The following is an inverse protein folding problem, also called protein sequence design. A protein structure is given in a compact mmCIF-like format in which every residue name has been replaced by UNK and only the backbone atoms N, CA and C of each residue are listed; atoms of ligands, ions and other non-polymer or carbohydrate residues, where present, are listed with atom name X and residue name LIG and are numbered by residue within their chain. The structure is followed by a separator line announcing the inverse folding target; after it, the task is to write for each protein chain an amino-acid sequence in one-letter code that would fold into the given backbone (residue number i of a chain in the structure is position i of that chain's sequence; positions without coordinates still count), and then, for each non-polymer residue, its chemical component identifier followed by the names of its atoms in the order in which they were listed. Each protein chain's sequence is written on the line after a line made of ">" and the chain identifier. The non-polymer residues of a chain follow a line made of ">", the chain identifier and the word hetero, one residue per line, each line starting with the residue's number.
data_IF_004197949965
#
_entry.id   IF_004197949965
#
_cell.length_a   1.000
_cell.length_b   1.000
_cell.length_c   1.000
_cell.angle_alpha   90.00
_cell.angle_beta   90.00
_cell.angle_gamma   90.00
#
_symmetry.space_group_name_H-M   'P 1'
#
loop_
_entity.id
_entity.type
_entity.pdbx_description
1 polymer ?
#
# COMPACT_ATOMS: atom_id res chain seq x y z
N UNK A 1 -4.65 8.17 -11.45
CA UNK A 1 -3.58 8.04 -10.66
C UNK A 1 -2.31 8.36 -11.21
N UNK A 2 -1.47 9.21 -10.48
CA UNK A 2 -0.34 9.17 -11.68
C UNK A 2 0.68 8.64 -10.64
N UNK A 3 0.88 8.80 -9.06
CA UNK A 3 1.80 7.88 -8.35
C UNK A 3 0.91 7.32 -7.22
N UNK A 4 1.49 5.93 -6.92
CA UNK A 4 0.69 5.07 -5.92
C UNK A 4 1.76 4.48 -5.38
N UNK A 5 1.45 4.39 -3.87
CA UNK A 5 2.79 3.94 -2.47
C UNK A 5 1.99 2.21 -2.89
N UNK A 6 3.22 1.42 -2.45
CA UNK A 6 2.95 -0.14 -2.72
C UNK A 6 3.72 -0.67 -1.01
N UNK A 7 3.10 -0.84 -0.28
CA UNK A 7 3.24 -1.38 0.68
C UNK A 7 3.39 -2.74 0.87
N UNK A 8 4.73 -3.47 1.12
CA UNK A 8 4.61 -5.30 0.86
C UNK A 8 6.14 -5.47 1.51
N UNK A 9 6.19 -6.59 1.68
CA UNK A 9 7.26 -7.36 2.15
C UNK A 9 8.64 -7.25 2.10
N UNK A 10 9.73 -7.09 2.59
CA UNK A 10 11.12 -6.95 2.70
C UNK A 10 11.66 -8.79 1.81
N UNK A 11 11.02 -9.00 2.44
CA UNK A 11 11.15 -10.89 1.77
C UNK A 11 10.38 -11.12 0.75
N UNK A 12 10.32 -12.40 0.10
CA UNK A 12 9.83 -12.83 -1.00
C UNK A 12 8.47 -14.02 -0.61
N UNK A 13 8.58 -14.53 0.38
CA UNK A 13 7.67 -15.71 1.00
C UNK A 13 8.56 -16.49 -0.14
N UNK A 14 7.28 -18.13 0.70
CA UNK A 14 7.52 -19.19 0.25
C UNK A 14 7.36 -19.72 -1.00
N UNK A 15 6.29 -19.03 -1.18
CA UNK A 15 5.05 -19.30 -2.44
C UNK A 15 5.37 -18.27 -3.81
N UNK A 16 6.36 -19.00 -5.04
CA UNK A 16 6.20 -17.51 -5.54
C UNK A 16 5.62 -17.19 -6.16
N UNK A 17 4.20 -17.32 -6.09
CA UNK A 17 2.97 -16.77 -6.42
C UNK A 17 2.83 -15.22 -5.63
N UNK A 18 3.46 -14.92 -4.98
CA UNK A 18 3.35 -13.72 -4.01
C UNK A 18 4.81 -12.63 -5.19
N UNK A 19 5.99 -13.04 -5.20
CA UNK A 19 6.96 -12.82 -6.86
C UNK A 19 6.16 -12.03 -7.69
N UNK A 20 5.37 -13.26 -8.62
CA UNK A 20 4.57 -12.82 -9.27
C UNK A 20 4.03 -12.06 -9.09
N UNK A 21 2.87 -11.67 -8.64
CA UNK A 21 1.51 -10.41 -8.38
C UNK A 21 2.52 -9.58 -8.05
N UNK A 22 3.87 -8.96 -7.71
CA UNK A 22 4.70 -8.13 -7.61
C UNK A 22 5.16 -7.54 -8.77
N UNK A 23 5.67 -8.89 -9.69
CA UNK A 23 5.97 -8.55 -11.36
C UNK A 23 5.00 -7.90 -11.83
N UNK A 24 3.49 -8.74 -11.91
CA UNK A 24 2.64 -8.34 -12.44
C UNK A 24 1.92 -6.97 -12.14
N UNK A 25 2.35 -6.48 -10.86
CA UNK A 25 1.89 -5.26 -10.73
C UNK A 25 2.84 -4.39 -11.07
N UNK A 26 4.33 -4.44 -11.06
CA UNK A 26 5.26 -3.22 -11.54
C UNK A 26 5.14 -3.25 -13.47
N UNK A 27 4.74 -4.17 -13.93
CA UNK A 27 4.59 -4.21 -15.47
C UNK A 27 3.15 -3.34 -15.77
N UNK A 28 1.87 -3.84 -15.23
CA UNK A 28 0.74 -2.72 -15.03
C UNK A 28 1.10 -1.46 -14.57
N UNK A 29 2.03 -0.87 -13.46
CA UNK A 29 2.56 0.30 -13.13
C UNK A 29 3.01 1.24 -14.95
N UNK A 30 4.26 0.17 -15.23
CA UNK A 30 5.40 1.08 -16.21
C UNK A 30 4.02 0.82 -17.60
N UNK A 31 3.60 -0.02 -17.74
CA UNK A 31 2.62 0.10 -19.09
C UNK A 31 1.55 1.15 -18.89
N UNK A 32 1.02 1.75 -17.52
CA UNK A 32 0.35 2.86 -17.74
C UNK A 32 0.91 4.05 -17.05
N UNK A 33 1.98 4.30 -17.22
CA UNK A 33 2.89 5.25 -16.52
C UNK A 33 2.53 5.94 -15.80
N UNK A 34 2.10 5.04 -14.35
CA UNK A 34 1.81 4.98 -13.01
C UNK A 34 3.53 4.77 -12.41
N UNK A 35 3.64 5.86 -11.63
CA UNK A 35 5.07 6.27 -10.49
C UNK A 35 5.52 5.24 -9.30
N UNK A 36 6.03 4.72 -8.73
CA UNK A 36 5.90 3.48 -7.64
C UNK A 36 6.52 4.50 -6.74
N UNK A 37 6.03 4.75 -5.39
CA UNK A 37 6.20 5.04 -4.06
C UNK A 37 6.78 3.80 -3.26
N UNK A 38 7.74 3.75 -2.35
CA UNK A 38 8.20 2.67 -1.74
C UNK A 38 8.83 2.66 -0.46
N UNK A 39 9.39 2.01 -0.10
CA UNK A 39 10.59 2.00 1.35
C UNK A 39 11.66 2.04 1.12
N UNK A 40 11.94 2.05 -0.72
CA UNK A 40 13.37 2.22 -0.88
C UNK A 40 14.49 0.99 -0.60
N UNK A 41 14.12 -0.41 -0.12
CA UNK A 41 15.00 -1.81 -0.10
C UNK A 41 14.92 -2.44 -1.84
N UNK A 42 16.00 -2.74 -1.89
CA UNK A 42 16.18 -3.36 -3.18
C UNK A 42 15.95 -5.19 -3.32
N UNK A 43 16.00 -5.40 -1.22
CA UNK A 43 15.10 -7.12 -0.86
C UNK A 43 14.00 -7.35 -0.89
N UNK A 44 13.13 -8.69 -1.19
CA UNK A 44 12.31 -9.15 -0.81
C UNK A 44 11.40 -8.85 -2.14
N UNK A 45 10.57 -8.53 -2.15
CA UNK A 45 8.82 -8.42 -2.46
C UNK A 45 9.14 -6.67 -3.35
N UNK A 46 9.69 -5.69 -2.18
CA UNK A 46 9.95 -4.22 -2.69
C UNK A 46 10.86 -4.17 -3.41
N UNK A 47 12.36 -4.82 -3.80
CA UNK A 47 13.33 -5.14 -4.83
C UNK A 47 12.63 -5.20 -6.01
N UNK A 48 11.69 -6.63 -6.32
CA UNK A 48 11.06 -7.31 -7.31
C UNK A 48 10.31 -6.29 -8.01
N UNK A 49 9.66 -5.51 -7.17
CA UNK A 49 8.60 -4.33 -7.66
C UNK A 49 9.11 -3.09 -8.10
N UNK A 50 10.30 -2.43 -7.61
CA UNK A 50 11.45 -1.68 -8.53
C UNK A 50 11.73 -2.30 -9.36
N UNK A 51 12.68 -3.25 -9.49
CA UNK A 51 13.14 -3.59 -10.36
C UNK A 51 12.43 -4.11 -11.84
N UNK A 52 11.35 -4.27 -11.44
CA UNK A 52 10.22 -4.60 -12.63
C UNK A 52 9.81 -3.13 -13.10
N UNK A 53 9.81 -2.02 -12.40
CA UNK A 53 9.61 -1.03 -13.03
C UNK A 53 10.24 -0.28 -13.88
N UNK A 54 11.92 -0.16 -13.17
CA UNK A 54 13.03 0.19 -13.49
C UNK A 54 13.34 -0.06 -14.91
N UNK A 55 13.29 -1.47 -15.16
CA UNK A 55 13.43 -2.25 -16.99
C UNK A 55 12.65 -1.86 -17.64
N UNK A 56 11.71 -1.27 -17.77
CA UNK A 56 10.62 -0.39 -18.47
C UNK A 56 10.78 1.40 -18.39
N UNK A 57 12.00 1.66 -17.82
CA UNK A 57 12.30 2.80 -17.48
C UNK A 57 10.85 3.75 -16.77
N UNK A 58 10.11 3.26 -16.12
CA UNK A 58 9.17 4.03 -15.42
C UNK A 58 9.61 4.52 -14.07
N UNK A 59 8.91 5.70 -13.46
CA UNK A 59 9.46 6.21 -12.20
C UNK A 59 9.29 5.40 -10.78
N UNK A 60 10.24 5.72 -10.27
CA UNK A 60 10.41 5.17 -8.90
C UNK A 60 11.34 6.15 -7.88
N UNK A 61 10.63 6.01 -6.67
CA UNK A 61 10.87 7.07 -6.07
C UNK A 61 10.97 6.18 -4.52
N UNK A 62 11.94 5.88 -3.87
CA UNK A 62 12.28 5.56 -2.45
C UNK A 62 12.33 6.17 -1.45
N UNK A 63 12.06 6.02 -0.20
CA UNK A 63 11.66 6.85 1.01
C UNK A 63 12.16 5.93 2.10
N UNK A 64 13.33 6.32 2.48
CA UNK A 64 14.21 5.29 3.74
C UNK A 64 14.64 6.03 5.04
N UNK A 65 14.09 5.22 6.15
CA UNK A 65 14.38 6.19 7.60
C UNK A 65 16.07 6.15 7.41
N UNK A 66 16.83 7.33 7.87
CA UNK A 66 18.83 7.21 7.95
C UNK A 66 18.75 5.75 8.93
N UNK A 67 17.93 5.65 10.20
CA UNK A 67 18.82 4.29 10.72
C UNK A 67 18.50 3.19 10.10
N UNK A 68 17.52 3.16 9.13
CA UNK A 68 17.42 2.04 8.37
C UNK A 68 18.06 1.59 6.65
N UNK A 69 19.08 3.03 6.43
CA UNK A 69 20.19 3.35 5.39
C UNK A 69 21.16 2.54 5.49
N UNK A 70 21.47 2.02 6.45
CA UNK A 70 22.93 0.67 6.59
C UNK A 70 22.28 -0.55 6.31
N UNK A 71 21.14 -0.96 7.42
CA UNK A 71 20.46 -2.02 7.31
C UNK A 71 19.66 -2.56 6.10
N UNK A 72 18.83 -1.91 5.43
CA UNK A 72 17.81 -1.95 4.24
C UNK A 72 18.82 -2.15 3.36
N UNK A 73 19.12 -2.80 2.17
CA UNK A 73 20.46 -2.80 1.28
C UNK A 73 19.46 -1.67 0.37
N UNK A 74 19.89 -0.29 0.49
CA UNK A 74 19.11 1.06 -0.39
C UNK A 74 19.17 0.19 -2.09
N UNK A 75 18.33 0.77 -3.05
CA UNK A 75 18.32 -0.06 -4.07
C UNK A 75 18.85 1.38 -4.95
N UNK A 76 20.52 0.75 -5.29
CA UNK A 76 21.26 1.47 -6.04
C UNK A 76 20.72 2.34 -7.73
N UNK A 77 19.99 1.20 -8.20
CA UNK A 77 18.94 1.94 -9.48
C UNK A 77 18.05 2.54 -8.97
N UNK A 78 17.49 3.46 -8.04
CA UNK A 78 16.42 4.22 -8.07
C UNK A 78 17.33 5.55 -7.85
N UNK A 79 17.05 6.21 -8.64
CA UNK A 79 17.90 7.84 -8.66
C UNK A 79 16.99 8.65 -7.99
N UNK A 80 15.78 8.62 -8.27
CA UNK A 80 14.87 9.75 -6.30
C UNK A 80 14.80 8.58 -5.16
N UNK A 81 16.24 8.77 -4.51
CA UNK A 81 16.32 8.12 -2.78
C UNK A 81 15.87 9.24 -1.85
N UNK A 82 15.04 9.53 -1.00
CA UNK A 82 14.65 10.32 -0.10
C UNK A 82 14.75 10.01 1.45
N UNK A 83 15.96 10.60 1.51
CA UNK A 83 16.56 10.09 3.28
C UNK A 83 15.69 10.61 4.19
N UNK A 84 14.53 9.95 5.36
CA UNK A 84 13.86 10.83 6.38
C UNK A 84 14.65 10.82 7.67
N UNK A 85 14.49 11.57 8.62
CA UNK A 85 15.03 11.54 9.78
C UNK A 85 14.59 10.72 10.80
N UNK A 86 13.53 10.12 10.31
CA UNK A 86 12.52 9.24 12.00
C UNK A 86 11.78 8.26 10.89
N UNK A 87 11.06 7.07 11.50
CA UNK A 87 10.15 6.69 11.24
C UNK A 87 9.01 6.89 10.53
N UNK A 88 8.49 7.65 11.61
CA UNK A 88 7.08 8.37 11.49
C UNK A 88 7.32 9.26 10.15
N UNK A 89 8.21 10.39 9.85
CA UNK A 89 8.36 11.16 9.03
C UNK A 89 8.13 10.16 7.85
N UNK A 90 8.40 9.07 7.40
CA UNK A 90 8.44 8.21 6.15
C UNK A 90 7.71 8.33 5.95
N UNK A 91 6.45 7.90 6.24
CA UNK A 91 4.35 7.90 6.17
C UNK A 91 4.25 8.89 5.62
N UNK A 92 4.58 9.97 6.53
CA UNK A 92 4.03 11.30 6.31
C UNK A 92 4.31 12.00 4.76
N UNK A 93 5.77 11.96 4.59
CA UNK A 93 6.51 11.94 3.01
C UNK A 93 5.73 10.78 1.83
N UNK A 94 5.95 9.87 2.13
CA UNK A 94 5.50 9.07 0.82
C UNK A 94 3.50 9.28 0.77
N UNK A 95 2.92 9.69 1.89
CA UNK A 95 1.30 10.41 1.39
C UNK A 95 1.09 11.39 1.24
N UNK A 96 2.30 12.62 1.12
CA UNK A 96 2.21 13.49 0.25
C UNK A 96 2.58 13.68 -1.30
N UNK A 97 3.28 12.49 -1.62
CA UNK A 97 3.49 12.12 -2.79
C UNK A 97 3.03 11.32 -3.86
N UNK A 98 2.06 10.76 -3.46
CA UNK A 98 0.89 10.16 -4.26
C UNK A 98 -0.81 10.07 -4.48
N UNK A 99 -1.40 9.52 -5.20
CA UNK A 99 -2.62 9.65 -4.91
C UNK A 99 -3.53 8.18 -4.96
N UNK A 100 -2.75 7.46 -4.06
CA UNK A 100 -3.70 6.10 -3.83
C UNK A 100 -2.33 5.03 -2.70
N UNK A 101 -2.81 4.15 -2.17
CA UNK A 101 -2.19 2.96 -1.89
C UNK A 101 -2.60 1.74 -2.33
N UNK A 102 -1.44 0.82 -2.37
CA UNK A 102 -1.80 -0.44 -2.67
C UNK A 102 -1.00 -1.83 -1.73
N UNK A 103 -1.73 -2.16 -1.00
CA UNK A 103 -0.68 -3.52 -0.40
C UNK A 103 -1.00 -4.84 -0.88
N UNK A 104 0.40 -5.09 -0.61
CA UNK A 104 0.63 -6.49 -1.15
C UNK A 104 1.06 -7.63 -0.47
N UNK A 105 1.12 -8.90 -0.58
CA UNK A 105 1.79 -9.75 0.90
C UNK A 105 2.63 -9.13 1.87
N UNK A 106 3.00 -9.24 2.90
CA UNK A 106 4.52 -8.72 3.96
C UNK A 106 3.72 -8.71 5.28
N UNK A 107 4.75 -8.25 5.88
CA UNK A 107 4.73 -8.89 7.49
C UNK A 107 3.84 -7.86 7.72
N UNK A 108 4.41 -7.70 9.65
CA UNK A 108 4.32 -6.45 10.38
C UNK A 108 4.24 -5.04 9.82
N UNK A 109 4.98 -4.47 9.55
CA UNK A 109 5.47 -3.31 8.68
C UNK A 109 4.32 -2.72 7.75
N UNK A 110 4.30 -3.85 7.03
CA UNK A 110 3.27 -3.97 5.84
C UNK A 110 1.30 -3.57 5.94
N UNK A 111 1.25 -4.59 7.51
CA UNK A 111 -0.25 -3.82 7.83
C UNK A 111 -0.12 -2.67 9.20
N UNK A 112 1.10 -2.36 9.50
CA UNK A 112 1.04 -1.21 9.90
C UNK A 112 0.99 -0.13 9.04
N UNK A 113 1.38 -0.05 7.95
CA UNK A 113 1.30 0.91 6.94
C UNK A 113 -0.23 1.18 6.36
N UNK A 114 -0.71 -0.34 6.23
CA UNK A 114 -2.15 -0.73 6.25
C UNK A 114 -3.04 0.22 6.36
N UNK A 115 -3.25 -0.01 8.02
CA UNK A 115 -4.22 0.52 8.83
C UNK A 115 -4.01 1.74 9.02
N UNK A 116 -2.73 2.91 9.09
CA UNK A 116 -2.31 4.02 9.11
C UNK A 116 -3.20 4.47 8.11
N UNK A 117 -3.36 3.97 6.78
CA UNK A 117 -3.79 4.77 5.87
C UNK A 117 -5.27 4.60 5.69
N UNK A 118 -6.19 3.30 6.21
CA UNK A 118 -7.24 3.07 6.58
C UNK A 118 -7.84 3.94 7.55
N UNK A 119 -7.30 4.83 8.67
CA UNK A 119 -7.68 5.34 9.37
C UNK A 119 -6.96 6.92 9.33
N UNK A 120 -6.46 7.32 8.15
CA UNK A 120 -6.31 8.17 8.16
C UNK A 120 -8.02 9.13 6.75
N UNK A 121 -7.72 7.76 6.02
CA UNK A 121 -8.82 7.87 5.32
C UNK A 121 -10.38 8.25 6.23
N UNK A 122 -10.50 7.22 7.29
CA UNK A 122 -11.38 7.24 8.22
C UNK A 122 -11.50 8.38 8.98
N UNK A 123 -10.82 9.13 9.54
CA UNK A 123 -10.47 10.66 10.02
C UNK A 123 -10.90 11.12 8.89
N UNK A 124 -10.94 11.02 7.80
CA UNK A 124 -11.06 12.18 6.58
C UNK A 124 -9.71 13.54 6.55
N UNK A 125 -8.74 12.69 7.07
CA UNK A 125 -7.21 13.54 7.08
C UNK A 125 -6.84 13.63 5.66
N UNK A 126 -7.14 12.17 4.96
CA UNK A 126 -7.02 12.06 3.65
C UNK A 126 -8.08 11.13 2.79
N UNK A 127 -8.05 11.14 1.63
CA UNK A 127 -9.03 10.73 0.84
C UNK A 127 -8.76 10.17 -0.32
N UNK A 128 -7.95 9.05 -0.53
CA UNK A 128 -7.21 8.42 -1.30
C UNK A 128 -7.62 6.71 -1.17
N UNK A 129 -7.97 6.25 -2.36
CA UNK A 129 -8.27 4.80 -2.34
C UNK A 129 -7.11 3.98 -2.04
N UNK A 130 -7.96 3.42 -1.19
CA UNK A 130 -6.77 2.11 0.17
C UNK A 130 -6.86 0.87 -1.10
N UNK A 131 -6.49 -0.03 -1.60
CA UNK A 131 -6.15 -0.95 -2.41
C UNK A 131 -5.46 -2.86 -1.68
N UNK A 132 -5.71 -3.82 -1.60
CA UNK A 132 -5.73 -5.27 -0.86
C UNK A 132 -5.44 -5.16 -2.09
N UNK A 133 -4.49 -5.77 -2.71
CA UNK A 133 -4.15 -7.32 -3.56
C UNK A 133 -3.99 -8.32 -3.14
N UNK A 134 -5.15 -9.41 -2.73
CA UNK A 134 -5.19 -10.45 -1.65
C UNK A 134 -4.89 -11.46 -2.50
N UNK A 135 -3.48 -11.66 -3.02
CA UNK A 135 -2.96 -12.81 -3.84
C UNK A 135 -3.11 -14.15 -3.15
N UNK A 136 -3.23 -15.43 -3.45
CA UNK A 136 -3.55 -16.75 -3.45
C UNK A 136 -4.58 -16.34 -1.70
N UNK A 137 -5.39 -15.35 -1.28
CA UNK A 137 -5.63 -15.69 -0.01
C UNK A 137 -5.14 -15.33 0.96
N UNK A 138 -4.03 -14.52 0.73
CA UNK A 138 -2.94 -14.04 1.81
C UNK A 138 -3.11 -13.48 2.83
N UNK A 139 -4.10 -12.52 2.78
CA UNK A 139 -5.27 -11.57 3.76
C UNK A 139 -6.21 -12.11 4.19
N UNK A 140 -6.60 -12.65 3.75
CA UNK A 140 -8.32 -13.96 4.66
C UNK A 140 -8.37 -13.66 5.75
N UNK A 141 -7.78 -14.16 6.12
CA UNK A 141 -7.68 -13.80 7.71
C UNK A 141 -8.21 -12.28 8.30
N UNK A 142 -7.49 -11.42 7.81
CA UNK A 142 -7.28 -10.30 8.26
C UNK A 142 -8.75 -9.26 7.71
N UNK A 143 -9.43 -9.79 6.44
CA UNK A 143 -10.25 -9.89 6.12
C UNK A 143 -11.63 -9.83 6.80
N UNK A 144 -11.34 -10.83 7.30
CA UNK A 144 -12.38 -12.05 8.43
C UNK A 144 -12.40 -11.27 9.65
N UNK A 145 -11.01 -10.95 9.95
CA UNK A 145 -10.70 -9.53 11.32
C UNK A 145 -11.77 -8.71 11.15
N UNK A 146 -11.56 -8.17 9.95
CA UNK A 146 -12.28 -6.40 9.52
C UNK A 146 -13.71 -6.96 9.36
N UNK A 147 -13.93 -7.77 9.23
CA UNK A 147 -15.47 -8.10 9.23
C UNK A 147 -16.10 -8.53 10.25
N UNK A 148 -15.52 -9.20 11.21
CA UNK A 148 -15.70 -9.39 12.91
C UNK A 148 -15.79 -7.88 13.31
N UNK A 149 -14.78 -6.88 13.01
CA UNK A 149 -14.69 -5.67 13.69
C UNK A 149 -16.35 -4.94 13.39
N UNK A 150 -16.86 -5.49 12.17
CA UNK A 150 -17.72 -4.88 11.75
C UNK A 150 -19.32 -5.41 12.55
N UNK A 151 -19.45 -6.90 12.61
CA UNK A 151 -20.42 -7.54 13.54
C UNK A 151 -20.11 -6.53 15.07
N UNK A 152 -19.30 -6.84 15.78
CA UNK A 152 -19.18 -6.05 17.15
C UNK A 152 -19.30 -4.96 17.41
N UNK A 153 -19.44 -4.52 16.07
CA UNK A 153 -19.74 -2.74 16.82
C UNK A 153 -18.19 -1.72 16.78
N UNK A 154 -17.23 -2.67 16.41
CA UNK A 154 -15.76 -1.98 16.30
C UNK A 154 -15.70 -0.88 15.11
N UNK A 155 -15.67 -1.44 14.26
CA UNK A 155 -15.78 -0.91 12.81
C UNK A 155 -17.22 -0.68 12.30
N UNK A 156 -17.62 0.65 11.65
CA UNK A 156 -18.70 0.81 10.49
C UNK A 156 -18.35 0.06 9.45
N UNK A 157 -19.82 -0.05 8.63
CA UNK A 157 -19.59 -0.99 7.47
C UNK A 157 -19.33 0.11 6.05
N UNK A 158 -19.04 1.57 6.62
CA UNK A 158 -19.30 2.67 5.22
C UNK A 158 -17.27 2.52 5.44
N UNK A 159 -16.66 2.36 6.55
CA UNK A 159 -15.21 2.25 6.59
C UNK A 159 -14.92 1.05 6.31
N UNK A 160 -15.85 -0.11 6.74
CA UNK A 160 -15.03 -1.46 6.07
C UNK A 160 -14.88 -1.15 4.51
N UNK A 161 -15.67 -1.12 3.97
CA UNK A 161 -15.83 -0.77 2.44
C UNK A 161 -14.79 0.03 1.56
N UNK A 162 -14.26 1.60 3.01
CA UNK A 162 -13.14 2.33 2.49
C UNK A 162 -11.43 0.71 1.64
N UNK A 163 -11.44 -0.10 1.86
CA UNK A 163 -10.23 -1.36 2.17
C UNK A 163 -11.00 -1.68 0.87
N UNK A 164 -10.45 -1.74 -0.52
CA UNK A 164 -10.65 -1.89 -1.88
C UNK A 164 -10.18 -3.17 -2.06
N UNK A 165 -10.72 -4.63 -1.96
CA UNK A 165 -9.89 -6.07 -2.36
C UNK A 165 -10.00 -6.17 -3.94
N UNK A 166 -8.86 -6.52 -4.46
CA UNK A 166 -8.98 -7.00 -5.58
C UNK A 166 -8.11 -9.09 -5.36
N UNK A 167 -8.26 -9.58 -6.23
CA UNK A 167 -7.49 -10.89 -6.75
C UNK A 167 -6.74 -10.41 -7.81
N UNK A 168 -7.01 -9.83 -8.41
CA UNK A 168 -5.92 -9.70 -9.77
C UNK A 168 -5.85 -8.08 -9.78
N UNK A 169 -4.60 -7.51 -10.46
CA UNK A 169 -3.83 -6.33 -10.85
C UNK A 169 -5.28 -5.45 -11.45
N UNK A 170 -5.59 -6.03 -12.34
CA UNK A 170 -6.84 -5.55 -13.24
C UNK A 170 -7.86 -4.99 -11.98
N UNK A 171 -8.17 -5.78 -11.40
CA UNK A 171 -9.45 -5.60 -10.67
C UNK A 171 -9.65 -5.02 -9.83
N UNK A 172 -8.16 -4.97 -9.11
CA UNK A 172 -7.98 -4.18 -7.99
C UNK A 172 -7.68 -1.83 -8.52
N UNK A 173 -7.12 -2.56 -9.49
CA UNK A 173 -6.96 -1.28 -10.19
C UNK A 173 -8.24 -0.57 -10.76
N UNK A 174 -9.38 -1.17 -11.11
CA UNK A 174 -10.82 -1.07 -11.84
C UNK A 174 -11.31 -0.33 -10.42
N UNK A 175 -11.10 -0.69 -9.09
CA UNK A 175 -11.85 -0.28 -7.92
C UNK A 175 -11.30 0.63 -7.82
N UNK A 176 -10.08 0.96 -7.56
CA UNK A 176 -9.13 2.16 -7.23
C UNK A 176 -9.22 3.23 -8.46
N UNK A 177 -9.64 3.17 -9.42
CA UNK A 177 -9.86 4.06 -10.21
C UNK A 177 -11.73 4.74 -10.33
N UNK A 178 -12.21 3.72 -10.08
CA UNK A 178 -13.29 4.55 -9.73
C UNK A 178 -14.11 4.50 -8.34
N UNK A 179 -13.45 4.87 -7.14
CA UNK A 179 -13.49 5.16 -5.85
C UNK A 179 -13.69 6.72 -5.93
N UNK A 180 -14.94 6.48 -4.88
CA UNK A 180 -15.19 8.00 -4.20
C UNK A 180 -15.18 7.44 -2.81
N UNK A 181 -14.90 8.70 -2.44
CA UNK A 181 -14.71 8.68 -0.80
C UNK A 181 -16.09 9.17 -0.38
N UNK A 182 -16.09 8.66 0.78
CA UNK A 182 -17.71 8.86 1.24
C UNK A 182 -17.69 9.70 1.97
N UNK A 183 -19.17 10.35 1.68
CA UNK A 183 -19.17 11.54 2.49
C UNK A 183 -19.12 11.81 3.18
N UNK A 184 -18.63 12.95 4.31
CA UNK A 184 -18.13 13.00 5.67
C UNK A 184 -19.83 12.92 6.64
N UNK A 185 -19.86 11.86 6.93
CA UNK A 185 -21.37 11.83 8.02
C UNK A 185 -20.21 11.78 9.14
N UNK A 186 -20.59 12.46 9.99
CA UNK A 186 -20.05 12.53 11.66
C UNK A 186 -18.60 11.87 11.69
N UNK A 187 -18.01 12.19 11.74
CA UNK A 187 -16.28 11.71 11.97
C UNK A 187 -16.35 11.04 13.24
N UNK A 188 -17.01 11.73 14.29
CA UNK A 188 -17.20 11.05 15.56
C UNK A 188 -18.67 10.26 15.49
N UNK A 189 -18.10 9.21 15.73
CA UNK A 189 -19.21 8.52 16.14
C UNK A 189 -19.82 8.28 17.61
N UNK A 190 -20.70 9.16 17.87
CA UNK A 190 -21.53 9.26 18.84
C UNK A 190 -22.40 7.26 18.90
N UNK A 191 -21.39 6.59 19.55
CA UNK A 191 -22.13 4.94 20.10
C UNK A 191 -23.14 6.25 21.02
N UNK A 192 -24.15 6.14 20.10
CA UNK A 192 -25.05 6.98 21.44
C UNK A 192 -26.20 4.97 21.45
N UNK A 193 -25.48 4.25 22.74
CA UNK A 193 -26.29 2.85 23.16
C UNK A 193 -28.08 4.05 23.46
#
# INVERSE_FOLDING_TARGET
>A
MKKIVVFCGSSLGFNPVYKEAAIELGNYFAKNKIGLVYGGGKIGMMGVLADTILRHKGDVIGVIPKLLEKEEVVHAGVEEMIVCKKMSDRKVIMSKLIDGYITIPGGFGTLDELFEALTLNQLHIEQKPVGLLNTNGFFDAVLLQLDRMVEEGYLKQENRKMLLVGTSVNELMQKMNTYKTPEITNVINKVIH
#
